data_IF_588936440066
#
_entry.id   IF_588936440066
#
_cell.length_a   1.000
_cell.length_b   1.000
_cell.length_c   1.000
_cell.angle_alpha   90.00
_cell.angle_beta   90.00
_cell.angle_gamma   90.00
#
_symmetry.space_group_name_H-M   'P 1'
#
loop_
_entity.id
_entity.type
_entity.pdbx_description
1 polymer ?
#
# COMPACT_ATOMS: atom_id res chain seq x y z
N UNK A 1 20.68 -41.03 -23.57
CA UNK A 1 19.81 -40.47 -24.54
C UNK A 1 18.13 -39.91 -23.75
N UNK A 2 18.21 -39.07 -23.02
CA UNK A 2 17.59 -37.51 -23.77
C UNK A 2 18.14 -36.67 -22.74
N UNK A 3 19.17 -35.86 -23.27
CA UNK A 3 19.16 -34.31 -22.51
C UNK A 3 17.95 -33.36 -23.28
N UNK A 4 18.15 -32.29 -22.26
CA UNK A 4 17.72 -30.62 -23.05
C UNK A 4 16.29 -30.03 -22.81
N UNK A 5 16.45 -29.17 -21.96
CA UNK A 5 16.89 -28.08 -22.09
C UNK A 5 15.30 -26.64 -22.43
N UNK A 6 15.37 -26.05 -21.30
CA UNK A 6 15.05 -24.83 -21.79
C UNK A 6 13.42 -24.77 -21.36
N UNK A 7 13.27 -23.35 -19.79
CA UNK A 7 13.68 -22.40 -19.82
C UNK A 7 11.84 -21.61 -20.20
N UNK A 8 11.59 -20.85 -19.15
CA UNK A 8 11.14 -19.25 -19.34
C UNK A 8 10.03 -19.28 -18.10
N UNK A 9 11.08 -18.56 -17.07
CA UNK A 9 10.60 -17.17 -16.66
C UNK A 9 9.33 -16.81 -15.82
N UNK A 10 9.36 -16.59 -14.62
CA UNK A 10 8.11 -15.49 -14.30
C UNK A 10 9.24 -15.36 -12.84
N UNK A 11 10.44 -14.48 -13.24
CA UNK A 11 10.93 -13.60 -12.18
C UNK A 11 9.55 -12.76 -11.80
N UNK A 12 8.62 -12.80 -11.10
CA UNK A 12 8.42 -12.13 -9.91
C UNK A 12 9.38 -11.65 -9.07
N UNK A 13 10.21 -10.41 -9.44
CA UNK A 13 11.08 -9.64 -8.63
C UNK A 13 9.94 -8.86 -8.34
N UNK A 14 9.28 -9.02 -7.49
CA UNK A 14 8.67 -8.48 -6.36
C UNK A 14 9.60 -8.62 -4.54
N UNK A 15 10.38 -7.72 -4.59
CA UNK A 15 11.01 -7.75 -3.45
C UNK A 15 9.58 -8.00 -2.05
N UNK A 16 10.27 -9.46 -1.73
CA UNK A 16 9.53 -9.07 -0.44
C UNK A 16 10.50 -8.74 0.74
N UNK A 17 10.13 -7.73 1.15
CA UNK A 17 10.42 -6.64 1.99
C UNK A 17 10.31 -6.87 3.22
N UNK A 18 11.74 -7.69 4.17
CA UNK A 18 11.20 -7.94 5.50
C UNK A 18 10.57 -6.78 6.21
N UNK A 19 9.31 -7.47 6.36
CA UNK A 19 8.64 -6.93 7.66
C UNK A 19 9.20 -6.85 8.70
N UNK A 20 9.98 -5.79 8.84
CA UNK A 20 10.30 -5.44 10.52
C UNK A 20 8.54 -5.55 11.40
N UNK A 21 8.86 -6.08 12.29
CA UNK A 21 8.05 -6.36 13.43
C UNK A 21 7.70 -4.83 13.66
N UNK A 22 7.37 -3.63 12.96
CA UNK A 22 7.20 -2.60 13.36
C UNK A 22 5.36 -2.61 13.13
N UNK A 23 4.91 -2.43 14.25
CA UNK A 23 3.66 -2.27 14.60
C UNK A 23 2.70 -1.45 13.99
N UNK A 24 2.05 -1.82 13.59
CA UNK A 24 0.58 -0.95 12.59
C UNK A 24 0.49 0.07 13.58
N UNK A 25 0.76 1.32 12.80
CA UNK A 25 0.14 2.77 13.58
C UNK A 25 -1.48 2.68 13.11
N UNK A 26 -2.07 3.18 14.39
CA UNK A 26 -3.90 3.22 14.31
C UNK A 26 -4.34 4.17 13.14
N UNK A 27 -2.72 5.16 12.82
CA UNK A 27 -3.53 5.99 12.05
C UNK A 27 -2.32 6.67 10.92
N UNK A 28 -2.55 7.15 9.52
CA UNK A 28 -1.52 7.58 8.66
C UNK A 28 -0.49 9.07 9.73
N UNK A 29 -1.37 9.57 10.79
CA UNK A 29 -0.94 10.75 11.57
C UNK A 29 -0.28 10.41 12.43
N UNK A 30 -0.53 9.18 12.89
CA UNK A 30 0.77 8.58 14.32
C UNK A 30 1.78 7.66 13.03
N UNK A 31 1.52 7.49 12.04
CA UNK A 31 2.65 7.09 10.94
C UNK A 31 3.56 7.84 10.84
N UNK A 32 2.80 8.96 10.40
CA UNK A 32 3.56 10.26 10.07
C UNK A 32 4.51 10.77 11.19
N UNK A 33 4.58 10.56 11.71
CA UNK A 33 4.70 11.62 13.40
C UNK A 33 6.17 10.73 14.37
N UNK A 34 5.75 9.27 13.43
CA UNK A 34 6.71 8.40 13.40
C UNK A 34 7.71 8.17 12.64
N UNK A 35 7.62 8.50 11.67
CA UNK A 35 8.78 8.64 10.61
C UNK A 35 9.41 9.66 11.04
N UNK A 36 9.07 10.82 11.01
CA UNK A 36 9.46 11.70 10.87
C UNK A 36 10.70 11.91 12.36
N UNK A 37 10.84 10.89 13.10
CA UNK A 37 11.67 10.69 14.16
C UNK A 37 12.91 9.74 13.74
N UNK A 38 12.66 8.92 12.78
CA UNK A 38 13.83 8.39 11.92
C UNK A 38 14.60 9.37 11.06
N UNK A 39 15.99 8.26 11.04
CA UNK A 39 16.79 9.14 10.76
C UNK A 39 17.07 9.84 9.39
N UNK A 40 16.66 8.83 8.21
CA UNK A 40 17.07 8.97 6.39
C UNK A 40 15.94 9.39 6.20
N UNK A 41 15.58 9.62 5.16
CA UNK A 41 14.75 9.93 4.17
C UNK A 41 14.02 8.13 3.52
N UNK A 42 15.10 7.60 2.96
CA UNK A 42 14.72 6.19 2.87
C UNK A 42 14.15 5.48 4.11
N UNK A 43 14.54 5.85 5.19
CA UNK A 43 13.84 5.00 6.15
C UNK A 43 12.81 5.45 6.38
N UNK A 44 12.39 6.61 6.73
CA UNK A 44 11.27 7.26 6.64
C UNK A 44 10.02 6.89 5.50
N UNK A 45 10.94 6.86 4.41
CA UNK A 45 9.93 6.43 2.70
C UNK A 45 9.63 4.64 3.22
N UNK A 46 10.32 4.02 4.08
CA UNK A 46 9.68 2.32 3.94
C UNK A 46 9.38 2.22 4.76
N UNK A 47 9.60 2.83 6.25
CA UNK A 47 8.76 2.55 6.99
C UNK A 47 7.25 3.26 6.75
N UNK A 48 6.78 3.89 6.21
CA UNK A 48 5.71 4.54 5.91
C UNK A 48 5.04 3.62 4.44
N UNK A 49 5.57 3.33 3.63
CA UNK A 49 5.05 1.98 2.94
C UNK A 49 4.64 0.91 3.11
N UNK A 50 5.64 0.31 4.09
CA UNK A 50 4.94 -0.79 5.26
C UNK A 50 3.70 -0.49 5.62
N UNK A 51 3.60 0.75 6.54
CA UNK A 51 2.11 1.42 7.07
C UNK A 51 1.15 1.91 5.86
N UNK A 52 1.19 2.37 4.80
CA UNK A 52 1.06 2.18 3.83
C UNK A 52 -0.08 0.78 3.73
N UNK A 53 0.77 -0.15 3.13
CA UNK A 53 0.43 -1.50 2.87
C UNK A 53 -0.25 -2.31 3.84
N UNK A 54 -0.19 -2.20 4.98
CA UNK A 54 -0.76 -2.26 6.58
C UNK A 54 -1.94 -1.88 6.60
N UNK A 55 -2.24 -0.47 6.38
CA UNK A 55 -3.80 0.33 6.10
C UNK A 55 -4.34 -0.31 5.01
N UNK A 56 -3.54 -1.15 3.68
CA UNK A 56 -4.74 -1.52 2.71
C UNK A 56 -5.28 -2.95 2.79
N UNK A 57 -4.34 -3.61 4.04
CA UNK A 57 -4.50 -5.28 3.88
C UNK A 57 -5.74 -4.99 5.06
N UNK A 58 -5.61 -3.77 5.97
CA UNK A 58 -6.81 -3.55 6.90
C UNK A 58 -7.79 -3.24 6.34
N UNK A 59 -8.07 -3.11 5.07
CA UNK A 59 -9.60 -2.07 4.54
C UNK A 59 -9.19 -0.92 4.75
N UNK A 60 -7.95 -0.26 5.48
CA UNK A 60 -8.02 1.60 6.21
C UNK A 60 -8.02 2.05 5.01
N UNK A 61 -8.15 1.99 3.69
CA UNK A 61 -7.96 2.46 2.48
C UNK A 61 -7.69 3.94 2.43
N UNK A 62 -8.59 5.28 3.47
CA UNK A 62 -8.48 6.42 3.61
C UNK A 62 -6.98 6.16 4.08
N UNK A 63 -6.35 6.06 5.21
CA UNK A 63 -5.26 5.92 5.73
C UNK A 63 -4.14 5.66 5.06
N UNK A 64 -4.19 4.22 4.42
CA UNK A 64 -3.26 4.23 3.20
C UNK A 64 -3.41 5.13 2.05
N UNK A 65 -4.17 5.58 1.63
CA UNK A 65 -3.95 6.80 0.75
C UNK A 65 -2.96 7.88 0.95
N UNK A 66 -3.59 8.15 2.78
CA UNK A 66 -2.99 9.56 2.75
C UNK A 66 -1.21 9.30 3.48
N UNK A 67 -1.03 7.99 3.34
CA UNK A 67 0.30 7.36 3.73
C UNK A 67 1.02 7.51 2.70
N UNK A 68 0.82 7.15 1.57
CA UNK A 68 1.33 7.18 0.45
C UNK A 68 1.63 8.50 -0.49
N UNK A 69 0.50 8.95 0.11
CA UNK A 69 0.81 10.66 -0.40
C UNK A 69 1.36 11.39 -0.25
N UNK A 70 1.37 11.13 1.26
CA UNK A 70 2.91 11.86 2.25
C UNK A 70 4.34 11.38 2.00
N UNK A 71 4.31 10.05 1.62
CA UNK A 71 5.65 9.77 0.98
C UNK A 71 6.33 10.51 -0.51
N UNK A 72 5.07 10.50 -1.43
CA UNK A 72 5.18 10.85 -2.63
C UNK A 72 5.22 12.11 -2.66
N UNK A 73 4.91 13.25 -2.04
CA UNK A 73 4.65 14.70 -1.77
C UNK A 73 6.36 15.60 -0.91
N UNK A 74 6.33 14.11 0.24
CA UNK A 74 7.01 14.83 1.36
C UNK A 74 8.40 14.06 2.06
N UNK A 75 8.67 12.71 1.46
CA UNK A 75 9.66 12.21 1.57
C UNK A 75 10.47 11.46 0.51
N UNK A 76 9.74 10.51 -0.58
CA UNK A 76 10.48 10.30 -2.15
C UNK A 76 9.36 10.21 -2.62
N UNK A 77 9.72 11.51 -3.89
CA UNK A 77 8.72 11.70 -5.22
C UNK A 77 8.52 10.51 -6.04
N UNK A 78 9.15 9.90 -5.87
CA UNK A 78 9.74 8.46 -7.34
C UNK A 78 9.45 7.05 -6.50
N UNK A 79 8.80 7.38 -5.60
CA UNK A 79 8.77 6.20 -5.05
C UNK A 79 7.66 5.38 -5.74
N UNK A 80 8.25 4.26 -6.07
CA UNK A 80 6.97 3.21 -7.24
C UNK A 80 6.60 2.88 -6.39
N UNK A 81 6.57 1.88 -5.15
CA UNK A 81 6.08 1.75 -4.13
C UNK A 81 4.97 2.11 -3.28
N UNK A 82 5.15 3.58 -3.06
CA UNK A 82 4.17 4.49 -3.09
C UNK A 82 2.70 4.63 -3.61
N UNK A 83 3.77 4.80 -5.46
CA UNK A 83 2.93 4.98 -6.29
C UNK A 83 1.44 3.68 -6.18
N UNK A 84 2.41 2.47 -6.17
CA UNK A 84 1.14 1.43 -6.55
C UNK A 84 0.38 1.79 -5.50
N UNK A 85 0.63 1.35 -4.03
CA UNK A 85 -0.14 1.63 -3.47
C UNK A 85 -1.00 2.45 -3.01
N UNK A 86 -0.91 3.57 -3.67
CA UNK A 86 -1.61 5.04 -3.52
C UNK A 86 -2.89 4.58 -4.46
N UNK A 87 -2.23 3.95 -5.98
CA UNK A 87 -3.39 3.54 -6.89
C UNK A 87 -4.28 2.62 -6.37
N UNK A 88 -3.78 1.53 -5.85
CA UNK A 88 -4.41 0.32 -5.27
C UNK A 88 -5.66 0.41 -4.21
N UNK A 89 -4.85 1.62 -2.83
CA UNK A 89 -6.02 1.84 -2.35
C UNK A 89 -6.90 2.63 -2.95
N UNK A 90 -7.11 3.35 -3.97
CA UNK A 90 -8.14 4.35 -4.64
C UNK A 90 -8.99 3.39 -5.26
N UNK A 91 -8.67 2.77 -5.73
CA UNK A 91 -8.89 1.83 -6.30
C UNK A 91 -9.97 0.87 -5.34
N UNK A 92 -9.66 0.40 -4.40
CA UNK A 92 -10.59 -0.47 -3.28
C UNK A 92 -11.59 0.68 -2.69
N UNK A 93 -11.12 1.84 -2.26
CA UNK A 93 -12.09 2.58 -1.40
C UNK A 93 -13.55 2.79 -2.56
N UNK A 94 -12.90 2.91 -4.35
CA UNK A 94 -13.68 3.20 -4.88
C UNK A 94 -14.47 2.07 -5.38
N UNK A 95 -14.42 0.55 -5.10
CA UNK A 95 -14.85 -0.26 -5.42
C UNK A 95 -15.85 -0.65 -4.33
N UNK A 96 -15.45 -0.26 -3.04
CA UNK A 96 -15.88 0.08 -1.52
C UNK A 96 -17.50 1.15 -1.60
N UNK A 97 -17.01 1.65 -2.39
CA UNK A 97 -17.78 3.11 -2.38
C UNK A 97 -19.28 2.34 -3.47
N UNK A 98 -18.75 1.82 -4.59
CA UNK A 98 -19.85 1.22 -5.43
C UNK A 98 -20.62 0.00 -4.84
N UNK A 99 -20.38 -0.93 -4.03
CA UNK A 99 -20.55 -1.88 -3.37
C UNK A 99 -21.78 -1.36 -2.57
N UNK A 100 -21.03 -0.49 -1.35
CA UNK A 100 -22.86 0.22 -0.66
C UNK A 100 -23.72 0.97 -1.76
N UNK A 101 -23.39 1.54 -2.63
CA UNK A 101 -24.50 2.27 -3.54
C UNK A 101 -25.51 0.95 -4.26
N UNK A 102 -24.52 -0.01 -4.33
CA UNK A 102 -25.38 -1.44 -5.53
C UNK A 102 -26.03 -1.78 -4.47
N UNK A 103 -25.78 -1.84 -3.16
CA UNK A 103 -26.58 -3.08 -1.37
C UNK A 103 -27.18 -1.97 -1.52
N UNK A 104 -27.28 -0.53 -1.42
CA UNK A 104 -28.69 0.38 -0.85
C UNK A 104 -29.67 0.16 -1.79
N UNK A 105 -29.09 0.04 -3.89
CA UNK A 105 -30.52 0.38 -4.70
C UNK A 105 -31.26 -0.87 -4.71
N UNK A 106 -30.63 -2.45 -4.21
CA UNK A 106 -30.93 -3.60 -3.86
C UNK A 106 -32.22 -3.37 -2.73
N UNK A 107 -31.91 -2.79 -1.89
CA UNK A 107 -32.37 -3.01 -0.60
C UNK A 107 -33.43 -1.80 -0.85
N UNK A 108 -33.84 -0.89 -1.37
CA UNK A 108 -34.59 0.18 -1.74
C UNK A 108 -35.40 -0.03 -3.08
N UNK A 109 -35.09 -1.03 -3.89
CA UNK A 109 -35.76 -1.86 -5.22
C UNK A 109 -35.66 -1.02 -6.05
N UNK A 110 -34.86 -0.24 -6.59
CA UNK A 110 -34.62 0.47 -7.43
C UNK A 110 -33.77 -0.21 -8.77
#
# INVERSE_FOLDING_TARGET
MKNGLLLAAVAIAGLVVLAGCSKQATSSSEAIQHAKTLKTPEQQADYLVSQAQAFVNSEDHQEAIKTAQYVLSSVDAHSHAATDLLEEAKAKLAADAQAVIGDTKKLVGL
#
